data_IF_112989625560
#
_entry.id   IF_112989625560
#
_cell.length_a   1.000
_cell.length_b   1.000
_cell.length_c   1.000
_cell.angle_alpha   90.00
_cell.angle_beta   90.00
_cell.angle_gamma   90.00
#
_symmetry.space_group_name_H-M   'P 1'
#
loop_
_entity.id
_entity.type
_entity.pdbx_description
1 polymer ?
#
# COMPACT_ATOMS: atom_id res chain seq x y z
N UNK A 1 -19.09 -5.82 15.46
CA UNK A 1 -18.38 -5.48 14.38
C UNK A 1 -17.65 -5.87 14.28
N UNK A 2 -17.21 -7.15 13.86
CA UNK A 2 -15.41 -7.52 13.63
C UNK A 2 -14.98 -6.82 12.47
N UNK A 3 -13.93 -5.76 13.22
CA UNK A 3 -13.34 -5.15 11.88
C UNK A 3 -12.85 -5.98 10.88
N UNK A 4 -12.96 -6.50 9.64
CA UNK A 4 -12.54 -7.41 8.56
C UNK A 4 -11.46 -6.30 7.97
N UNK A 5 -10.08 -6.85 8.47
CA UNK A 5 -8.98 -6.69 7.76
C UNK A 5 -9.26 -7.33 6.27
N UNK A 6 -9.56 -6.36 5.37
CA UNK A 6 -9.31 -7.02 4.49
C UNK A 6 -7.93 -6.52 3.13
N UNK A 7 -7.49 -7.74 3.08
CA UNK A 7 -6.11 -7.81 2.56
C UNK A 7 -5.96 -7.23 1.27
N UNK A 8 -5.53 -5.69 1.20
CA UNK A 8 -5.57 -4.76 -0.02
C UNK A 8 -5.25 -5.77 -1.45
N UNK A 9 -5.81 -5.92 -2.11
CA UNK A 9 -5.05 -6.98 -3.70
C UNK A 9 -4.48 -6.08 -4.26
N UNK A 10 -4.71 -4.62 -4.31
CA UNK A 10 -3.71 -3.71 -5.39
C UNK A 10 -2.52 -3.63 -4.17
N UNK A 11 -1.31 -3.66 -4.58
CA UNK A 11 -0.21 -2.84 -3.92
C UNK A 11 -0.41 -1.62 -4.11
N UNK A 12 0.33 -1.05 -2.86
CA UNK A 12 0.71 0.49 -2.45
C UNK A 12 1.63 0.94 -3.91
N UNK A 13 0.95 2.33 -4.34
CA UNK A 13 1.63 2.77 -5.51
C UNK A 13 2.95 3.10 -4.06
N UNK A 14 4.38 2.81 -5.42
CA UNK A 14 5.46 3.09 -4.95
C UNK A 14 5.60 4.87 -4.97
N UNK A 15 5.98 5.54 -4.02
CA UNK A 15 6.22 6.82 -4.25
C UNK A 15 7.82 6.71 -4.96
N UNK A 16 8.18 7.15 -5.91
CA UNK A 16 9.12 7.06 -6.78
C UNK A 16 10.22 8.24 -6.26
N UNK A 17 9.38 9.43 -5.88
CA UNK A 17 10.17 10.73 -5.43
C UNK A 17 11.19 10.58 -3.93
N UNK A 18 10.88 9.37 -3.34
CA UNK A 18 12.03 8.27 -2.85
C UNK A 18 12.86 7.83 -2.69
N UNK A 19 12.77 7.23 -3.92
CA UNK A 19 13.72 5.96 -4.53
C UNK A 19 14.74 6.85 -5.28
N UNK A 20 16.48 6.45 -4.42
CA UNK A 20 17.47 7.31 -4.90
C UNK A 20 17.84 7.12 -6.49
N UNK A 21 17.09 5.88 -6.88
CA UNK A 21 17.89 5.54 -8.30
C UNK A 21 16.86 7.07 -9.50
N UNK A 22 15.40 6.95 -9.02
CA UNK A 22 15.00 8.09 -9.49
C UNK A 22 15.29 9.31 -9.09
N UNK A 23 15.86 9.99 -8.45
CA UNK A 23 16.31 11.39 -8.04
C UNK A 23 17.47 11.40 -8.65
N UNK A 24 18.44 10.08 -8.69
CA UNK A 24 19.88 10.23 -9.49
C UNK A 24 19.34 10.53 -10.95
N UNK A 25 18.45 9.82 -11.60
CA UNK A 25 17.65 10.07 -12.76
C UNK A 25 17.34 11.29 -13.24
N UNK A 26 16.78 12.22 -12.62
CA UNK A 26 16.44 13.66 -12.65
C UNK A 26 18.01 14.01 -12.50
N UNK A 27 18.55 14.29 -11.73
CA UNK A 27 20.03 14.98 -11.99
C UNK A 27 20.80 14.31 -13.68
N UNK A 28 20.75 13.27 -13.60
CA UNK A 28 20.93 12.73 -15.13
C UNK A 28 20.50 13.63 -16.01
N UNK A 29 19.50 13.43 -16.12
CA UNK A 29 18.44 14.60 -17.06
C UNK A 29 18.97 15.94 -16.93
N UNK A 30 18.90 16.63 -16.32
CA UNK A 30 19.63 18.07 -15.95
C UNK A 30 20.93 17.89 -16.07
N UNK A 31 21.34 17.36 -16.01
CA UNK A 31 22.83 16.88 -16.18
C UNK A 31 23.40 16.81 -17.72
N UNK A 32 22.59 16.20 -18.33
CA UNK A 32 22.54 16.16 -19.85
C UNK A 32 21.96 17.11 -20.73
N UNK A 33 20.80 17.98 -20.15
CA UNK A 33 20.49 18.93 -20.78
C UNK A 33 21.50 20.24 -20.70
N UNK A 34 22.24 20.19 -19.36
CA UNK A 34 23.08 21.70 -19.25
C UNK A 34 24.32 20.96 -20.08
N UNK A 35 24.88 19.88 -20.20
CA UNK A 35 25.92 19.78 -20.78
C UNK A 35 25.87 19.46 -22.22
N UNK A 36 24.68 19.48 -23.23
CA UNK A 36 24.25 19.67 -24.27
C UNK A 36 24.11 20.65 -24.35
N UNK A 37 23.43 22.00 -23.81
CA UNK A 37 23.40 23.02 -24.07
C UNK A 37 24.96 23.89 -24.20
N UNK A 38 25.89 23.83 -23.44
CA UNK A 38 27.37 24.08 -22.90
C UNK A 38 27.99 23.75 -24.30
N UNK A 39 28.25 22.46 -24.33
CA UNK A 39 29.56 21.82 -25.24
C UNK A 39 28.63 21.70 -26.60
N UNK A 40 27.51 20.70 -26.90
CA UNK A 40 26.94 20.22 -28.36
C UNK A 40 26.49 21.41 -28.90
N UNK A 41 27.14 21.28 -29.94
CA UNK A 41 26.95 22.62 -31.25
C UNK A 41 25.38 22.28 -31.81
N UNK A 42 24.33 23.17 -31.51
CA UNK A 42 23.25 23.36 -31.50
C UNK A 42 22.55 22.78 -32.89
N UNK A 43 23.17 23.23 -34.00
CA UNK A 43 22.32 22.79 -35.13
C UNK A 43 23.24 22.41 -36.23
N UNK A 44 24.93 21.09 -35.53
CA UNK A 44 25.20 20.57 -36.46
C UNK A 44 25.64 18.96 -36.00
N UNK A 45 24.77 19.02 -34.75
CA UNK A 45 25.01 17.32 -33.63
C UNK A 45 23.65 16.53 -33.33
N UNK A 46 23.43 15.75 -34.45
CA UNK A 46 21.61 14.92 -33.99
C UNK A 46 22.24 14.51 -32.65
N UNK A 47 22.99 14.19 -31.62
CA UNK A 47 23.47 13.69 -30.85
C UNK A 47 22.96 14.29 -30.09
N UNK A 48 22.79 15.86 -30.05
CA UNK A 48 22.05 16.74 -28.60
C UNK A 48 20.94 15.97 -28.47
N UNK A 49 19.96 15.93 -29.81
CA UNK A 49 18.56 15.69 -29.51
C UNK A 49 18.56 13.71 -28.61
N UNK A 50 19.30 12.97 -28.84
CA UNK A 50 19.51 11.84 -28.80
C UNK A 50 20.05 11.40 -27.59
N UNK A 51 20.91 12.42 -26.71
CA UNK A 51 21.02 12.14 -25.33
C UNK A 51 20.19 12.77 -24.29
N UNK A 52 19.44 13.92 -25.23
CA UNK A 52 18.42 14.29 -23.94
C UNK A 52 17.68 13.64 -24.28
N UNK A 53 16.97 13.31 -25.40
CA UNK A 53 15.62 11.73 -25.27
C UNK A 53 15.94 10.79 -24.52
N UNK A 54 17.20 10.37 -24.56
CA UNK A 54 17.54 9.00 -23.90
C UNK A 54 17.30 8.79 -22.23
N UNK A 55 18.01 10.20 -21.75
CA UNK A 55 17.56 10.97 -20.32
C UNK A 55 16.58 11.02 -20.01
N UNK A 56 15.75 11.50 -21.03
CA UNK A 56 14.27 11.73 -20.36
C UNK A 56 13.22 10.41 -20.44
N UNK A 57 13.82 9.81 -21.47
CA UNK A 57 13.43 8.25 -21.78
C UNK A 57 13.37 7.49 -20.42
N UNK A 58 14.86 7.58 -19.69
CA UNK A 58 15.38 6.72 -18.72
C UNK A 58 14.42 7.18 -17.24
N UNK A 59 14.29 8.77 -17.12
CA UNK A 59 13.65 9.45 -16.34
C UNK A 59 11.68 8.50 -16.27
N UNK A 60 11.23 9.42 -17.47
CA UNK A 60 9.67 9.11 -17.78
C UNK A 60 9.12 7.37 -17.64
N UNK A 61 10.27 6.43 -18.35
CA UNK A 61 9.62 4.84 -18.29
C UNK A 61 10.00 4.62 -16.80
N UNK A 62 10.76 4.95 -15.54
CA UNK A 62 10.82 4.75 -14.23
C UNK A 62 9.24 5.19 -13.60
N UNK A 63 8.86 6.93 -13.98
CA UNK A 63 7.87 7.18 -13.20
C UNK A 63 6.52 6.09 -14.34
N UNK A 64 6.38 6.01 -15.12
CA UNK A 64 5.29 4.71 -15.51
C UNK A 64 5.39 3.62 -15.33
N UNK A 65 6.70 2.79 -15.01
CA UNK A 65 6.40 1.54 -14.51
C UNK A 65 6.53 1.55 -13.18
N UNK A 66 6.46 2.74 -12.20
CA UNK A 66 6.20 2.64 -10.83
C UNK A 66 4.93 2.78 -10.82
N UNK A 67 4.19 3.48 -11.48
CA UNK A 67 2.77 4.44 -11.48
C UNK A 67 1.43 2.94 -12.09
N UNK A 68 2.18 2.00 -13.00
CA UNK A 68 1.71 1.23 -14.25
C UNK A 68 1.34 0.10 -13.22
N UNK A 69 2.51 -0.74 -12.35
CA UNK A 69 3.12 -1.42 -11.36
C UNK A 69 2.31 -1.92 -10.50
N UNK A 70 1.05 -0.66 -9.86
CA UNK A 70 0.07 -1.36 -9.01
C UNK A 70 -0.67 -1.77 -9.51
N UNK A 71 -1.00 -2.56 -11.31
CA UNK A 71 -2.24 -2.87 -11.88
C UNK A 71 -0.85 -4.06 -12.57
N UNK A 72 -0.17 -4.11 -13.14
CA UNK A 72 1.15 -5.02 -13.77
C UNK A 72 2.32 -4.63 -13.40
N UNK A 73 2.56 -5.77 -13.07
CA UNK A 73 3.61 -6.41 -12.48
C UNK A 73 5.15 -6.43 -13.65
N UNK A 74 4.14 -7.41 -14.67
CA UNK A 74 4.65 -6.83 -16.05
C UNK A 74 4.99 -6.15 -17.01
N UNK A 75 4.28 -4.97 -16.84
CA UNK A 75 4.19 -3.91 -17.49
C UNK A 75 5.56 -2.87 -16.83
N UNK A 76 4.89 -3.00 -15.23
CA UNK A 76 6.35 -2.39 -14.74
C UNK A 76 7.88 -2.99 -14.58
N UNK A 77 8.11 -4.11 -15.00
CA UNK A 77 9.39 -4.83 -15.15
C UNK A 77 9.45 -4.45 -16.72
N UNK A 78 8.92 -4.54 -17.90
CA UNK A 78 9.20 -3.66 -18.96
C UNK A 78 9.34 -2.76 -19.22
N UNK A 79 8.75 -1.52 -18.77
CA UNK A 79 9.26 -0.51 -18.54
C UNK A 79 10.50 0.26 -18.00
N UNK A 80 10.62 -0.53 -16.84
CA UNK A 80 11.96 -0.28 -16.12
C UNK A 80 12.95 -0.60 -16.57
N UNK A 81 12.82 -1.94 -17.49
CA UNK A 81 13.78 -2.58 -18.61
C UNK A 81 14.15 -1.93 -19.45
N UNK A 82 12.70 -0.73 -20.54
CA UNK A 82 13.37 0.25 -21.07
C UNK A 82 14.25 1.69 -20.57
N UNK A 83 13.66 1.66 -19.36
CA UNK A 83 14.32 2.87 -19.03
C UNK A 83 15.81 2.45 -18.69
N UNK A 84 16.47 0.89 -18.02
CA UNK A 84 17.56 1.13 -18.29
C UNK A 84 18.36 0.95 -19.48
N UNK A 85 17.54 0.40 -20.13
CA UNK A 85 18.11 0.50 -22.12
C UNK A 85 18.25 1.99 -22.57
N UNK A 86 17.27 2.99 -21.96
CA UNK A 86 18.09 4.30 -22.64
C UNK A 86 18.98 4.83 -21.70
N UNK A 87 19.16 4.34 -20.42
CA UNK A 87 20.36 4.73 -19.60
C UNK A 87 21.62 4.15 -20.06
N UNK A 88 21.71 3.32 -20.66
CA UNK A 88 22.98 2.54 -21.01
C UNK A 88 23.20 3.46 -22.17
N UNK A 89 21.64 3.62 -23.02
CA UNK A 89 22.54 4.69 -24.72
C UNK A 89 22.99 5.56 -24.23
N UNK A 90 22.54 6.73 -23.09
CA UNK A 90 22.67 7.76 -22.64
C UNK A 90 24.61 7.77 -22.34
N UNK A 91 25.01 6.54 -21.56
CA UNK A 91 26.08 6.26 -21.02
C UNK A 91 26.82 6.33 -21.55
N UNK A 92 26.48 4.91 -23.28
CA UNK A 92 27.39 5.38 -24.60
C UNK A 92 27.76 6.61 -24.80
N UNK A 93 26.91 7.67 -25.17
CA UNK A 93 26.94 9.10 -25.70
C UNK A 93 28.05 9.65 -24.93
N UNK A 94 27.80 9.52 -23.65
CA UNK A 94 29.02 10.16 -22.87
C UNK A 94 30.57 9.49 -22.94
N UNK A 95 30.62 8.26 -22.86
CA UNK A 95 31.67 7.60 -22.79
C UNK A 95 31.87 7.63 -25.22
N UNK A 96 31.64 7.85 -25.38
CA UNK A 96 31.98 8.06 -26.81
C UNK A 96 32.34 9.83 -27.56
N UNK A 97 31.82 10.62 -26.50
CA UNK A 97 32.43 12.11 -26.22
C UNK A 97 33.17 11.85 -25.60
N UNK A 98 33.91 11.50 -24.69
CA UNK A 98 35.39 11.51 -24.07
C UNK A 98 36.14 10.85 -24.74
N UNK A 99 35.77 9.44 -25.83
CA UNK A 99 36.79 8.80 -26.31
C UNK A 99 37.13 9.50 -27.95
N UNK A 100 36.05 10.33 -28.81
CA UNK A 100 36.45 10.58 -29.66
C UNK A 100 36.93 12.63 -29.39
N UNK A 101 36.81 12.67 -28.25
CA UNK A 101 37.56 14.08 -28.11
C UNK A 101 38.95 14.16 -27.51
N UNK A 102 39.37 12.63 -27.35
CA UNK A 102 40.70 12.24 -26.54
C UNK A 102 40.73 13.18 -24.49
N UNK A 103 39.40 13.21 -24.32
CA UNK A 103 39.43 13.57 -22.75
C UNK A 103 39.60 12.11 -22.14
N UNK A 104 40.32 12.48 -20.84
CA UNK A 104 40.16 11.09 -19.65
C UNK A 104 38.90 10.82 -18.98
N UNK A 105 39.01 9.22 -19.16
CA UNK A 105 37.46 8.62 -18.20
C UNK A 105 38.42 8.59 -16.83
N UNK A 106 37.71 9.04 -15.69
CA UNK A 106 38.39 8.22 -14.45
C UNK A 106 38.62 7.40 -14.18
N UNK A 107 39.35 6.54 -13.80
CA UNK A 107 39.72 4.97 -13.31
C UNK A 107 40.32 5.48 -11.72
N UNK A 108 40.35 4.18 -11.06
CA UNK A 108 40.53 4.31 -9.92
C UNK A 108 42.61 4.65 -9.65
N UNK A 109 43.07 5.01 -10.92
CA UNK A 109 44.51 5.81 -10.81
C UNK A 109 44.14 7.00 -11.20
N UNK A 110 43.11 7.87 -11.37
CA UNK A 110 42.90 9.29 -11.14
C UNK A 110 42.65 10.34 -9.79
N UNK A 111 43.03 11.26 -10.01
CA UNK A 111 43.44 11.78 -8.73
C UNK A 111 41.87 12.14 -8.34
N UNK A 112 40.53 12.70 -8.80
CA UNK A 112 39.59 13.18 -8.95
C UNK A 112 38.23 12.13 -8.90
N UNK A 113 38.79 10.73 -9.18
CA UNK A 113 38.13 9.38 -8.96
C UNK A 113 37.39 9.35 -7.66
N UNK A 114 38.36 9.31 -6.56
CA UNK A 114 37.66 8.41 -5.65
C UNK A 114 37.27 10.16 -4.51
N UNK A 115 37.23 11.33 -5.02
CA UNK A 115 36.43 12.37 -4.63
C UNK A 115 35.22 12.77 -5.50
N UNK A 116 35.47 11.98 -6.73
CA UNK A 116 33.76 12.08 -7.79
C UNK A 116 33.13 10.85 -7.15
N UNK A 117 33.76 9.62 -6.51
CA UNK A 117 32.39 8.74 -6.63
C UNK A 117 31.97 8.14 -5.28
N UNK A 118 32.81 9.18 -4.13
CA UNK A 118 32.43 9.45 -2.79
C UNK A 118 31.16 10.47 -2.82
N UNK A 119 31.49 11.51 -3.71
CA UNK A 119 30.43 12.39 -3.86
C UNK A 119 29.14 12.13 -4.33
N UNK A 120 28.86 11.11 -5.67
CA UNK A 120 27.92 10.65 -6.16
C UNK A 120 27.68 9.57 -5.43
N UNK A 121 27.80 9.09 -4.70
CA UNK A 121 27.65 7.44 -3.48
C UNK A 121 26.82 8.62 -2.09
N UNK A 122 26.88 9.29 -2.18
CA UNK A 122 26.27 10.20 -1.03
C UNK A 122 24.95 11.32 -0.98
N UNK A 123 24.87 12.03 -2.60
CA UNK A 123 24.42 12.73 -3.12
C UNK A 123 23.38 11.75 -4.12
N UNK A 124 22.23 12.93 -4.05
CA UNK A 124 20.83 12.49 -4.86
C UNK A 124 20.25 13.23 -5.78
N UNK A 125 20.21 14.35 -5.11
CA UNK A 125 19.34 15.45 -5.44
C UNK A 125 19.80 16.11 -6.42
N UNK A 126 19.23 16.92 -7.20
CA UNK A 126 19.49 18.18 -8.15
C UNK A 126 20.45 19.21 -7.67
N UNK A 127 19.66 19.67 -6.29
CA UNK A 127 20.34 20.95 -5.66
C UNK A 127 22.11 20.33 -5.04
N UNK A 128 22.23 19.58 -4.89
CA UNK A 128 23.72 18.74 -4.56
C UNK A 128 24.12 18.89 -6.09
N UNK A 129 23.26 19.56 -7.36
CA UNK A 129 24.73 18.95 -8.63
C UNK A 129 24.88 20.30 -9.48
N UNK A 130 23.34 20.58 -9.47
CA UNK A 130 23.21 22.14 -10.01
C UNK A 130 24.07 23.50 -9.50
N UNK A 131 24.66 23.65 -8.60
CA UNK A 131 25.99 24.50 -8.52
C UNK A 131 27.19 24.26 -9.46
N UNK A 132 27.41 23.11 -9.79
CA UNK A 132 28.69 22.38 -10.38
C UNK A 132 28.16 22.93 -11.99
N UNK A 133 27.22 22.89 -12.48
CA UNK A 133 26.63 22.78 -13.71
C UNK A 133 27.06 24.14 -14.97
N UNK A 134 27.33 25.28 -14.24
CA UNK A 134 27.92 26.19 -15.49
C UNK A 134 29.75 25.69 -15.03
N UNK A 135 30.23 25.18 -13.75
CA UNK A 135 31.49 25.63 -13.31
C UNK A 135 32.61 23.83 -13.73
N UNK A 136 31.73 22.99 -14.17
CA UNK A 136 32.58 21.80 -14.58
C UNK A 136 32.84 22.17 -15.90
N UNK A 137 34.37 21.00 -15.84
CA UNK A 137 34.30 21.21 -17.63
C UNK A 137 33.69 19.81 -17.83
N UNK A 138 33.51 20.07 -19.99
CA UNK A 138 32.79 19.03 -20.23
C UNK A 138 33.53 17.57 -20.01
N UNK A 139 34.98 17.67 -19.61
CA UNK A 139 35.25 15.88 -19.46
C UNK A 139 34.70 15.50 -17.87
N UNK A 140 35.02 16.87 -16.73
CA UNK A 140 34.12 16.82 -15.46
C UNK A 140 32.49 15.94 -15.64
N UNK A 141 31.74 16.73 -16.53
CA UNK A 141 30.36 16.61 -16.38
C UNK A 141 30.20 15.46 -16.66
N UNK A 142 30.72 14.68 -17.95
CA UNK A 142 30.58 13.23 -18.87
C UNK A 142 31.19 12.55 -17.57
N UNK A 143 32.59 12.57 -17.02
CA UNK A 143 32.64 11.65 -15.81
C UNK A 143 31.68 11.71 -14.92
N UNK A 144 30.85 12.78 -14.09
CA UNK A 144 29.97 12.70 -13.00
C UNK A 144 28.83 11.58 -13.65
N UNK A 145 28.39 11.81 -14.78
CA UNK A 145 27.64 11.07 -15.73
C UNK A 145 27.57 10.19 -16.03
N UNK A 146 28.66 9.17 -16.29
CA UNK A 146 29.27 8.28 -16.38
C UNK A 146 29.10 7.49 -14.97
N UNK A 147 29.49 8.10 -13.77
CA UNK A 147 29.52 7.22 -12.80
C UNK A 147 28.01 7.13 -11.91
N UNK A 148 27.20 8.44 -12.25
CA UNK A 148 25.56 8.38 -11.68
C UNK A 148 24.82 7.17 -12.29
N UNK A 149 25.43 7.27 -14.02
CA UNK A 149 24.56 6.68 -14.59
C UNK A 149 24.66 4.68 -14.24
N UNK A 150 26.13 4.85 -13.72
CA UNK A 150 26.49 3.57 -13.32
C UNK A 150 26.21 2.68 -12.10
N UNK A 151 25.71 3.90 -11.05
CA UNK A 151 25.11 3.40 -9.83
C UNK A 151 23.61 3.69 -10.25
N UNK A 152 22.99 4.65 -11.11
CA UNK A 152 21.40 4.17 -11.05
C UNK A 152 21.30 2.92 -12.01
N UNK A 153 22.30 2.17 -13.37
CA UNK A 153 22.07 1.35 -13.24
C UNK A 153 22.22 -0.06 -12.31
N UNK A 154 22.92 0.12 -11.40
CA UNK A 154 23.17 -0.94 -10.30
C UNK A 154 22.35 -0.82 -9.37
N UNK A 155 21.35 0.30 -9.06
CA UNK A 155 19.77 0.49 -8.52
C UNK A 155 19.05 -0.37 -8.50
N UNK A 156 18.82 -0.07 -10.30
CA UNK A 156 17.69 -0.42 -10.55
C UNK A 156 17.68 -1.71 -11.16
N UNK A 157 18.87 -2.75 -11.17
CA UNK A 157 19.05 -4.39 -11.33
C UNK A 157 18.87 -4.55 -9.49
N UNK A 158 18.89 -4.35 -8.61
CA UNK A 158 18.98 -4.68 -6.91
C UNK A 158 17.16 -4.59 -7.44
N UNK A 159 16.60 -3.28 -7.76
CA UNK A 159 14.96 -3.36 -8.03
C UNK A 159 14.70 -4.08 -8.56
N UNK A 160 14.93 -4.47 -9.71
CA UNK A 160 14.10 -5.73 -10.46
C UNK A 160 13.99 -7.06 -9.60
N UNK A 161 15.70 -7.06 -9.57
CA UNK A 161 15.54 -8.60 -8.61
C UNK A 161 14.39 -8.32 -7.72
N UNK A 162 14.13 -7.89 -6.91
CA UNK A 162 13.18 -7.70 -5.60
C UNK A 162 12.03 -8.19 -6.12
N UNK A 163 11.65 -6.90 -7.03
CA UNK A 163 10.25 -6.91 -7.96
C UNK A 163 10.01 -8.66 -8.71
N UNK A 164 10.95 -9.43 -9.26
CA UNK A 164 11.18 -10.39 -9.58
C UNK A 164 10.92 -11.49 -8.22
N UNK A 165 11.42 -11.38 -7.55
CA UNK A 165 11.44 -12.20 -6.35
C UNK A 165 9.71 -12.31 -5.30
N UNK A 166 9.68 -11.27 -5.43
CA UNK A 166 7.83 -10.50 -4.92
C UNK A 166 6.64 -11.36 -6.04
N UNK A 167 7.33 -11.17 -7.10
CA UNK A 167 6.65 -11.55 -8.50
C UNK A 167 6.25 -13.51 -8.17
N UNK A 168 7.76 -14.07 -8.18
CA UNK A 168 7.78 -15.55 -7.79
C UNK A 168 6.94 -15.70 -6.74
N UNK A 169 7.03 -15.30 -5.45
CA UNK A 169 6.27 -15.43 -4.23
C UNK A 169 5.11 -15.51 -4.18
N UNK A 170 4.33 -14.04 -4.15
CA UNK A 170 3.08 -13.60 -4.23
C UNK A 170 2.55 -13.73 -5.43
N UNK A 171 2.96 -13.78 -6.71
CA UNK A 171 2.12 -14.08 -7.61
C UNK A 171 1.53 -12.83 -8.73
N UNK A 172 0.99 -13.12 -9.79
CA UNK A 172 0.70 -11.66 -10.44
C UNK A 172 -0.88 -11.00 -9.64
N UNK A 173 -1.43 -9.70 -10.21
CA UNK A 173 -2.28 -9.19 -9.96
C UNK A 173 -3.63 -10.17 -9.65
N UNK A 174 -3.34 -11.08 -11.06
CA UNK A 174 -4.77 -12.30 -11.48
C UNK A 174 -4.65 -13.25 -10.48
N UNK A 175 -3.69 -13.62 -10.31
CA UNK A 175 -3.37 -14.76 -8.63
C UNK A 175 -3.78 -14.11 -8.16
N UNK A 176 -3.49 -13.19 -7.27
CA UNK A 176 -3.55 -12.64 -5.88
C UNK A 176 -5.45 -12.12 -6.06
N UNK A 177 -5.85 -11.58 -6.79
CA UNK A 177 -7.12 -11.14 -7.34
C UNK A 177 -8.06 -12.57 -6.82
N UNK A 178 -7.73 -13.94 -7.76
CA UNK A 178 -8.28 -15.12 -7.58
C UNK A 178 -8.11 -16.09 -6.23
N UNK A 179 -7.34 -15.47 -5.58
CA UNK A 179 -6.66 -16.22 -4.13
C UNK A 179 -7.76 -15.52 -3.26
N UNK A 180 -7.81 -14.20 -3.44
CA UNK A 180 -8.59 -13.16 -2.43
C UNK A 180 -10.36 -13.56 -2.40
N UNK A 181 -10.18 -13.71 -3.96
CA UNK A 181 -11.93 -14.11 -4.33
C UNK A 181 -12.35 -15.24 -3.20
N UNK A 182 -11.63 -16.57 -3.82
CA UNK A 182 -11.83 -17.63 -3.26
C UNK A 182 -11.56 -18.11 -1.58
N UNK A 183 -10.27 -16.98 -0.95
CA UNK A 183 -10.41 -17.42 0.31
C UNK A 183 -12.15 -16.40 0.88
N UNK A 184 -12.33 -15.38 0.23
CA UNK A 184 -13.63 -14.61 0.76
C UNK A 184 -14.61 -15.87 0.64
N UNK A 185 -15.04 -16.37 -0.46
CA UNK A 185 -16.06 -17.42 -1.06
C UNK A 185 -16.05 -18.94 0.25
N UNK A 186 -14.78 -19.04 0.68
CA UNK A 186 -14.76 -20.20 1.54
C UNK A 186 -15.26 -19.92 2.91
N UNK A 187 -14.56 -18.54 3.45
CA UNK A 187 -14.78 -17.64 5.04
C UNK A 187 -16.23 -17.87 5.08
N UNK A 188 -17.23 -17.40 3.76
CA UNK A 188 -18.55 -17.23 3.73
C UNK A 188 -19.43 -18.78 3.38
N UNK A 189 -18.81 -19.72 2.78
CA UNK A 189 -19.44 -20.73 2.88
C UNK A 189 -18.82 -21.60 4.36
N UNK A 190 -18.07 -21.48 5.32
CA UNK A 190 -17.66 -21.93 6.35
C UNK A 190 -18.40 -21.62 7.19
N UNK A 191 -19.03 -20.20 7.19
CA UNK A 191 -20.08 -19.54 8.06
C UNK A 191 -21.21 -19.52 8.06
N UNK A 192 -21.51 -19.60 6.60
CA UNK A 192 -22.83 -20.49 6.05
C UNK A 192 -23.25 -22.15 6.79
N UNK A 193 -22.30 -22.65 6.90
CA UNK A 193 -22.02 -23.82 7.27
C UNK A 193 -22.39 -24.29 8.84
N UNK A 194 -21.57 -22.81 9.54
CA UNK A 194 -21.87 -23.00 10.94
C UNK A 194 -23.10 -22.26 11.54
N UNK A 195 -23.46 -21.18 10.34
CA UNK A 195 -24.99 -21.44 10.98
C UNK A 195 -25.93 -22.10 10.48
N UNK A 196 -26.05 -22.69 9.75
CA UNK A 196 -26.83 -24.05 9.45
C UNK A 196 -26.87 -24.87 10.46
N UNK A 197 -25.73 -25.76 10.81
CA UNK A 197 -25.29 -26.69 11.98
C UNK A 197 -25.88 -25.80 13.40
N UNK A 198 -25.93 -24.75 13.48
CA UNK A 198 -25.95 -24.22 14.91
C UNK A 198 -28.20 -23.67 14.78
N UNK A 199 -28.46 -23.42 13.54
CA UNK A 199 -29.43 -22.88 13.74
C UNK A 199 -30.85 -23.81 14.46
N UNK A 200 -30.90 -25.49 14.05
CA UNK A 200 -31.59 -25.98 14.99
C UNK A 200 -31.39 -25.88 16.58
N UNK A 201 -30.48 -26.03 17.02
CA UNK A 201 -30.46 -25.98 18.08
C UNK A 201 -30.23 -24.44 19.08
N UNK A 202 -30.18 -23.50 18.35
CA UNK A 202 -31.36 -22.35 18.86
C UNK A 202 -32.62 -22.01 18.36
N UNK A 203 -33.19 -22.95 17.45
CA UNK A 203 -34.51 -22.66 17.63
C UNK A 203 -35.30 -23.56 18.86
N UNK A 204 -34.40 -24.41 18.96
CA UNK A 204 -34.89 -25.95 19.64
C UNK A 204 -34.46 -24.81 21.50
N UNK A 205 -33.87 -24.08 21.72
CA UNK A 205 -33.56 -23.31 23.25
C UNK A 205 -34.55 -22.26 22.97
N UNK A 206 -34.77 -21.49 21.90
CA UNK A 206 -35.78 -20.81 21.58
C UNK A 206 -36.92 -21.13 22.37
N UNK A 207 -37.44 -22.17 21.20
CA UNK A 207 -38.94 -22.74 21.66
C UNK A 207 -38.83 -23.23 23.29
N UNK A 208 -37.98 -23.81 23.62
CA UNK A 208 -38.16 -24.06 25.51
C UNK A 208 -38.21 -23.22 26.23
N UNK A 209 -36.90 -21.80 25.94
CA UNK A 209 -37.30 -20.73 26.55
C UNK A 209 -39.01 -19.78 26.39
N UNK A 210 -39.53 -20.09 25.75
CA UNK A 210 -40.96 -19.41 25.27
C UNK A 210 -41.96 -20.52 26.32
N UNK A 211 -41.86 -21.89 26.02
CA UNK A 211 -42.50 -22.47 26.80
C UNK A 211 -42.52 -22.34 28.21
N UNK A 212 -41.43 -21.96 28.45
CA UNK A 212 -41.32 -21.67 30.35
C UNK A 212 -41.52 -20.30 30.61
N UNK A 213 -41.46 -19.10 29.57
CA UNK A 213 -41.96 -18.04 29.97
C UNK A 213 -43.38 -17.76 29.98
N UNK A 214 -44.47 -18.78 29.59
CA UNK A 214 -45.66 -19.22 29.08
C UNK A 214 -46.15 -19.30 30.30
N UNK A 215 -45.40 -20.70 30.77
CA UNK A 215 -45.80 -21.39 32.28
C UNK A 215 -45.36 -20.09 33.22
N UNK A 216 -44.12 -19.94 33.43
CA UNK A 216 -44.44 -18.36 34.19
C UNK A 216 -45.38 -17.47 34.54
N UNK A 217 -45.56 -17.40 33.31
CA UNK A 217 -47.07 -16.25 32.93
C UNK A 217 -48.17 -16.41 33.38
N UNK A 218 -48.29 -18.12 33.74
CA UNK A 218 -49.81 -18.40 34.17
C UNK A 218 -49.62 -18.42 35.53
N UNK A 219 -48.13 -18.95 36.03
CA UNK A 219 -48.29 -19.19 37.24
C UNK A 219 -48.27 -18.25 37.89
N UNK A 220 -47.51 -17.04 37.30
CA UNK A 220 -47.96 -15.73 37.60
C UNK A 220 -49.10 -15.27 38.35
N UNK A 221 -50.07 -15.25 37.18
CA UNK A 221 -51.52 -15.16 37.03
C UNK A 221 -52.23 -15.49 38.56
N UNK A 222 -51.91 -16.95 38.30
CA UNK A 222 -52.69 -17.66 38.85
C UNK A 222 -52.61 -17.25 40.41
N UNK A 223 -50.86 -17.12 40.58
CA UNK A 223 -50.27 -16.55 41.95
C UNK A 223 -51.38 -15.35 42.57
N UNK A 224 -51.12 -14.27 41.55
CA UNK A 224 -51.72 -13.15 41.70
C UNK A 224 -53.35 -13.28 41.84
N UNK A 225 -53.96 -14.57 41.42
CA UNK A 225 -55.74 -14.32 41.24
C UNK A 225 -55.54 -15.05 43.03
N UNK A 226 -54.73 -15.91 43.28
CA UNK A 226 -54.84 -16.37 44.63
C UNK A 226 -54.76 -15.10 45.70
N UNK A 227 -53.93 -14.56 45.46
CA UNK A 227 -53.31 -13.59 46.29
C UNK A 227 -54.36 -12.26 46.31
N UNK A 228 -55.13 -12.18 45.08
CA UNK A 228 -56.20 -10.85 45.47
C UNK A 228 -57.86 -11.47 46.31
N UNK A 229 -57.95 -13.26 45.99
CA UNK A 229 -58.79 -13.78 46.22
C UNK A 229 -58.65 -13.55 47.83
N UNK A 230 -57.37 -14.12 48.38
CA UNK A 230 -57.07 -13.88 49.81
C UNK A 230 -57.42 -12.77 50.31
N UNK A 231 -56.84 -11.58 49.75
CA UNK A 231 -57.06 -10.32 50.07
C UNK A 231 -58.65 -9.69 50.57
N UNK A 232 -59.21 -9.84 49.22
CA UNK A 232 -60.77 -10.02 49.50
C UNK A 232 -61.74 -10.82 50.52
N UNK A 233 -60.87 -12.12 50.72
CA UNK A 233 -61.59 -12.35 51.94
C UNK A 233 -61.19 -12.27 53.08
N UNK A 234 -59.97 -11.59 53.26
CA UNK A 234 -59.45 -11.11 54.78
C UNK A 234 -60.16 -10.21 54.99
N UNK A 235 -60.53 -8.85 53.98
CA UNK A 235 -60.79 -7.87 53.99
C UNK A 235 -62.85 -7.90 54.24
N UNK A 236 -63.10 -8.75 53.81
CA UNK A 236 -64.29 -8.71 54.18
C UNK A 236 -64.99 -9.66 55.33
N UNK A 237 -63.57 -10.87 56.14
CA UNK A 237 -63.72 -10.94 57.64
C UNK A 237 -63.56 -10.14 58.36
N UNK A 238 -62.65 -8.99 57.78
CA UNK A 238 -62.69 -7.66 58.85
C UNK A 238 -63.52 -7.02 59.14
N UNK A 239 -64.40 -6.86 58.03
CA UNK A 239 -65.22 -6.08 57.81
C UNK A 239 -66.80 -6.23 59.18
N UNK A 240 -67.11 -7.99 58.55
CA UNK A 240 -67.95 -8.81 59.76
C UNK A 240 -67.57 -8.56 60.91
N UNK A 241 -65.92 -9.00 61.21
CA UNK A 241 -65.97 -8.91 63.01
C UNK A 241 -65.55 -7.31 63.27
N UNK A 242 -65.65 -6.29 62.43
CA UNK A 242 -65.78 -5.04 62.89
C UNK A 242 -67.38 -4.56 63.42
N UNK A 243 -68.14 -5.35 62.07
CA UNK A 243 -69.49 -4.60 62.14
C UNK A 243 -70.26 -5.82 63.59
N UNK A 244 -69.84 -7.04 63.59
CA UNK A 244 -69.87 -7.90 65.46
C UNK A 244 -69.29 -7.22 66.48
N UNK A 245 -68.27 -6.23 66.43
CA UNK A 245 -67.96 -5.69 67.42
C UNK A 245 -68.75 -4.63 68.13
N UNK A 246 -69.10 -3.58 66.54
CA UNK A 246 -70.29 -2.61 66.73
C UNK A 246 -71.05 -3.42 67.41
N UNK A 247 -71.82 -4.23 67.29
CA UNK A 247 -72.86 -5.06 67.80
C UNK A 247 -72.75 -5.59 69.50
N UNK A 248 -72.04 -5.35 69.92
CA UNK A 248 -71.58 -6.21 71.05
C UNK A 248 -71.30 -4.91 71.79
N UNK A 249 -70.38 -3.91 70.99
CA UNK A 249 -70.42 -2.61 71.67
C UNK A 249 -71.94 -1.84 72.44
N UNK A 250 -72.87 -2.24 71.77
CA UNK A 250 -74.27 -1.41 71.60
C UNK A 250 -74.43 0.04 70.92
N UNK A 251 -73.30 -0.28 70.00
CA UNK A 251 -72.72 0.80 68.83
C UNK A 251 -74.10 0.46 67.38
N UNK A 252 -75.18 0.86 67.62
CA UNK A 252 -76.32 0.19 66.18
C UNK A 252 -76.66 1.49 65.80
#
# INVERSE_FOLDING_TARGET
MENYEEQPVLTRQTNWDVLFFYQKSDVIYQLSFAFCNRFIHPYKDRTRDQMIQAARSCKQNIVEGLADGVTSTEMQLKLLNVARASLKELREDFEDYLKSRHKQIYTASHSQYEAMLKYCRYHNKLQDYAPYFDQWTDEQMCNYALTLCHMTDKMMMSFLKKLEQEFITQGGIKERMHRARTGFRNKQDERLKQLETSLPAIKQALQQAQSEAEAWQKAYNDLKQRALAAYYRQADEIAALKAEIAKLKGEA
#
